data_IF_941533332732
#
_entry.id   IF_941533332732
#
_cell.length_a   1.000
_cell.length_b   1.000
_cell.length_c   1.000
_cell.angle_alpha   90.00
_cell.angle_beta   90.00
_cell.angle_gamma   90.00
#
_symmetry.space_group_name_H-M   'P 1'
#
loop_
_entity.id
_entity.type
_entity.pdbx_description
1 polymer ?
#
# COMPACT_ATOMS: atom_id res chain seq x y z
N UNK A 1 -16.45 3.51 9.23
CA UNK A 1 -16.59 2.74 7.16
C UNK A 1 -15.00 2.89 6.43
N UNK A 2 -14.34 3.71 6.69
CA UNK A 2 -13.15 4.12 5.88
C UNK A 2 -11.57 3.00 6.18
N UNK A 3 -11.35 2.70 7.69
CA UNK A 3 -10.70 2.53 8.37
C UNK A 3 -10.57 0.50 8.18
N UNK A 4 -11.91 -0.10 7.96
CA UNK A 4 -12.05 -1.35 7.74
C UNK A 4 -11.99 -1.74 6.45
N UNK A 5 -11.77 -0.49 5.33
CA UNK A 5 -11.84 -0.79 3.85
C UNK A 5 -10.14 -0.96 3.45
N UNK A 6 -9.80 0.20 4.27
CA UNK A 6 -8.36 0.05 4.47
C UNK A 6 -7.50 -1.29 4.59
N UNK A 7 -8.01 -2.09 6.13
CA UNK A 7 -7.34 -2.91 6.25
C UNK A 7 -7.98 -4.18 5.48
N UNK A 8 -9.04 -4.34 4.88
CA UNK A 8 -9.09 -4.92 3.91
C UNK A 8 -8.65 -4.84 2.53
N UNK A 9 -8.54 -4.01 1.99
CA UNK A 9 -7.12 -3.77 1.12
C UNK A 9 -6.37 -3.83 1.13
N UNK A 10 -5.46 -3.54 2.07
CA UNK A 10 -3.74 -3.98 2.45
C UNK A 10 -3.54 -5.33 2.57
N UNK A 11 -4.53 -6.23 3.47
CA UNK A 11 -4.79 -7.59 3.67
C UNK A 11 -4.89 -8.07 2.26
N UNK A 12 -5.44 -7.97 0.78
CA UNK A 12 -5.65 -8.50 0.07
C UNK A 12 -4.49 -8.06 -0.93
N UNK A 13 -3.82 -6.65 -0.58
CA UNK A 13 -2.60 -6.64 -1.61
C UNK A 13 -1.18 -7.12 -1.20
N UNK A 14 -1.26 -7.70 0.47
CA UNK A 14 -0.69 -9.14 1.46
C UNK A 14 -0.55 -10.21 0.58
N UNK A 15 -1.72 -10.67 -0.19
CA UNK A 15 -2.13 -12.10 -0.74
C UNK A 15 -1.60 -11.63 -1.80
N UNK A 16 -1.51 -10.39 -2.16
CA UNK A 16 -1.15 -10.44 -4.12
C UNK A 16 -0.16 -10.17 -4.37
N UNK A 17 0.82 -10.08 -3.25
CA UNK A 17 2.39 -9.95 -3.30
C UNK A 17 2.65 -10.79 -4.28
N UNK A 18 3.69 -10.83 -5.32
CA UNK A 18 4.41 -11.67 -6.20
C UNK A 18 5.45 -12.34 -5.36
N UNK A 19 5.85 -13.44 -5.55
CA UNK A 19 7.02 -14.22 -4.73
C UNK A 19 7.87 -13.73 -5.17
N UNK A 20 8.38 -13.40 -6.38
CA UNK A 20 9.80 -13.05 -7.04
C UNK A 20 9.78 -11.31 -6.72
N UNK A 21 9.33 -10.91 -5.51
CA UNK A 21 9.90 -9.43 -5.15
C UNK A 21 10.89 -9.14 -4.37
N UNK A 22 11.68 -8.73 -4.77
CA UNK A 22 13.06 -8.49 -4.14
C UNK A 22 12.79 -7.36 -3.03
N UNK A 23 11.79 -6.57 -2.76
CA UNK A 23 11.24 -5.89 -1.52
C UNK A 23 10.33 -5.90 -1.14
N UNK A 24 10.08 -8.08 -1.10
CA UNK A 24 8.66 -7.98 -0.03
C UNK A 24 8.82 -7.84 1.38
N UNK A 25 9.73 -6.71 2.04
CA UNK A 25 9.60 -6.74 3.32
C UNK A 25 9.61 -5.20 3.19
N UNK A 26 9.60 -4.80 2.43
CA UNK A 26 9.58 -3.32 2.61
C UNK A 26 7.75 -2.81 2.22
N UNK A 27 7.58 -3.42 1.73
CA UNK A 27 6.10 -3.32 0.68
C UNK A 27 5.02 -4.29 2.09
N UNK A 28 5.35 -5.00 2.72
CA UNK A 28 5.42 -5.17 4.37
C UNK A 28 5.23 -4.72 5.11
N UNK A 29 6.10 -3.87 5.57
CA UNK A 29 6.32 -2.66 6.36
C UNK A 29 5.52 -1.31 5.86
N UNK A 30 5.47 -1.19 4.57
CA UNK A 30 4.52 -0.35 4.02
C UNK A 30 3.07 -0.42 4.63
N UNK A 31 2.77 -1.35 4.26
CA UNK A 31 1.42 -1.84 4.54
C UNK A 31 1.00 -1.93 6.14
N UNK A 32 2.22 -2.20 6.83
CA UNK A 32 1.56 -2.24 8.32
C UNK A 32 1.82 -0.53 8.62
N UNK A 33 2.90 0.03 8.27
CA UNK A 33 2.93 1.52 8.45
C UNK A 33 1.50 2.92 7.96
N UNK A 34 0.90 2.23 6.70
CA UNK A 34 -0.69 2.45 6.45
C UNK A 34 -1.47 2.09 7.01
N UNK A 35 -1.76 0.74 8.33
CA UNK A 35 -2.36 0.80 8.84
C UNK A 35 -2.38 1.24 10.37
N UNK A 36 -1.06 1.77 10.78
CA UNK A 36 -0.45 2.48 11.43
C UNK A 36 -1.63 4.08 12.28
N UNK A 37 -1.74 3.34 13.61
CA UNK A 37 -2.68 4.83 14.44
C UNK A 37 -1.65 5.79 14.43
N UNK A 38 -0.35 5.60 14.42
CA UNK A 38 0.62 6.41 14.39
C UNK A 38 1.12 7.35 13.26
N UNK A 39 0.88 9.07 13.34
CA UNK A 39 0.28 10.07 11.79
C UNK A 39 1.73 10.22 11.17
N UNK A 40 2.98 9.73 12.17
CA UNK A 40 4.30 9.82 11.65
C UNK A 40 4.47 8.69 10.64
N UNK A 41 3.92 7.78 10.89
CA UNK A 41 4.61 6.65 10.47
C UNK A 41 3.59 6.16 9.13
N UNK A 42 2.17 7.03 9.13
CA UNK A 42 1.15 7.05 8.32
C UNK A 42 1.46 7.82 6.69
N UNK A 43 2.11 8.85 7.60
CA UNK A 43 2.56 10.17 6.68
C UNK A 43 3.54 9.92 5.79
N UNK A 44 4.54 9.01 6.34
CA UNK A 44 6.06 8.56 5.74
C UNK A 44 5.13 7.58 4.79
N UNK A 45 4.57 6.52 5.05
CA UNK A 45 3.86 5.48 4.14
C UNK A 45 3.52 5.94 3.66
N UNK A 46 2.88 7.18 3.42
CA UNK A 46 2.23 8.10 2.21
C UNK A 46 3.18 8.72 1.29
N UNK A 47 4.39 9.29 1.63
CA UNK A 47 4.87 9.52 0.43
C UNK A 47 6.21 8.37 -0.20
N UNK A 48 5.85 7.66 0.11
CA UNK A 48 6.47 6.36 -0.51
C UNK A 48 5.86 5.51 -1.34
N UNK A 49 4.43 5.31 -0.90
CA UNK A 49 3.59 4.41 -1.81
C UNK A 49 3.51 4.72 -3.48
N UNK A 50 3.46 6.25 -3.51
CA UNK A 50 3.59 6.39 -5.02
C UNK A 50 5.04 5.49 -5.92
N UNK A 51 6.01 5.99 -5.02
CA UNK A 51 7.17 5.28 -5.53
C UNK A 51 7.27 3.83 -5.87
N UNK A 52 6.38 3.07 -4.90
CA UNK A 52 6.14 1.53 -4.73
C UNK A 52 5.34 1.62 -5.64
N UNK A 53 4.82 2.38 -6.42
CA UNK A 53 3.62 1.91 -7.72
C UNK A 53 4.25 2.01 -8.86
N UNK A 54 4.65 3.11 -8.93
CA UNK A 54 5.69 3.49 -10.30
C UNK A 54 6.76 2.50 -10.37
N UNK A 55 7.37 1.95 -9.39
CA UNK A 55 8.36 0.91 -9.52
C UNK A 55 7.39 -0.62 -10.14
N UNK A 56 6.31 -1.00 -9.74
CA UNK A 56 5.99 -2.04 -10.11
C UNK A 56 5.03 -2.05 -10.92
N UNK A 57 4.88 -0.98 -11.80
CA UNK A 57 3.71 -0.51 -12.86
C UNK A 57 3.85 -1.38 -14.25
N UNK A 58 6.03 -1.82 -14.29
CA UNK A 58 5.93 -2.25 -15.51
C UNK A 58 6.36 -3.89 -15.31
N UNK A 59 6.49 -4.36 -13.79
CA UNK A 59 7.36 -5.59 -13.71
C UNK A 59 5.84 -5.51 -13.24
N UNK A 60 4.90 -5.54 -12.32
CA UNK A 60 3.89 -6.24 -11.26
C UNK A 60 2.75 -5.47 -12.03
N UNK A 61 2.24 -5.62 -12.96
CA UNK A 61 1.06 -4.38 -13.06
C UNK A 61 -0.10 -4.95 -12.43
N UNK A 62 -0.54 -5.98 -12.16
CA UNK A 62 -1.83 -5.72 -11.18
C UNK A 62 -1.39 -5.59 -9.73
N UNK A 63 -0.65 -5.43 -9.20
CA UNK A 63 -0.06 -5.85 -7.94
C UNK A 63 0.30 -4.07 -8.09
N UNK A 64 0.94 -2.96 -8.74
CA UNK A 64 0.21 -1.97 -8.71
C UNK A 64 -0.72 -1.33 -8.68
N UNK A 65 -1.82 -2.19 -9.37
CA UNK A 65 -3.24 -1.60 -9.37
C UNK A 65 -3.75 -1.63 -7.96
N UNK A 66 -3.20 -2.93 -7.65
CA UNK A 66 -4.06 -2.81 -6.00
C UNK A 66 -2.96 -1.65 -4.68
N UNK A 67 -1.95 -1.26 -4.85
CA UNK A 67 -1.72 -0.44 -4.36
C UNK A 67 -2.00 1.21 -4.51
N UNK A 68 -2.59 1.27 -5.96
CA UNK A 68 -3.01 2.24 -6.27
C UNK A 68 -4.64 2.50 -5.82
N UNK A 69 -5.05 1.18 -5.12
CA UNK A 69 -6.44 1.42 -5.17
C UNK A 69 -6.60 1.57 -3.65
N UNK A 70 -5.39 1.02 -2.68
CA UNK A 70 -4.67 1.71 -1.54
C UNK A 70 -4.50 3.45 -1.70
N UNK A 71 -4.26 3.49 -2.27
CA UNK A 71 -3.62 5.04 -2.61
C UNK A 71 -4.79 6.20 -2.75
N UNK A 72 -6.19 5.64 -3.68
CA UNK A 72 -7.42 6.02 -3.84
C UNK A 72 -8.43 6.17 -2.44
N UNK A 73 -8.17 5.10 -1.72
CA UNK A 73 -8.94 5.06 -0.61
C UNK A 73 -8.64 5.74 0.50
N UNK A 74 -7.21 6.07 0.35
CA UNK A 74 -6.49 7.37 1.73
C UNK A 74 -6.53 8.04 1.25
N UNK A 75 -6.54 8.76 -0.08
CA UNK A 75 -6.96 10.00 -0.26
C UNK A 75 -8.13 10.30 -0.13
N UNK A 76 -9.49 9.48 -0.76
CA UNK A 76 -10.98 9.59 -0.48
C UNK A 76 -11.34 9.40 1.30
N UNK A 77 -10.35 9.13 2.34
CA UNK A 77 -10.24 9.60 3.62
C UNK A 77 -9.67 10.90 4.26
N UNK A 78 -9.25 11.59 3.16
CA UNK A 78 -8.64 12.77 3.26
C UNK A 78 -7.45 12.74 4.04
N UNK A 79 -6.48 11.50 4.01
CA UNK A 79 -5.13 11.86 4.00
C UNK A 79 -4.34 11.65 3.20
#
# INVERSE_FOLDING_TARGET
MSKQRLKKLTSEVRQSIPEKIDDKEKVHALLDDLESEDPAKLKKALNVLPEFITRFEIEHPKFSQSLNEIMVVLSNMGI
#
